data_IF_389118085389
#
_entry.id   IF_389118085389
#
_cell.length_a   1.000
_cell.length_b   1.000
_cell.length_c   1.000
_cell.angle_alpha   90.00
_cell.angle_beta   90.00
_cell.angle_gamma   90.00
#
_symmetry.space_group_name_H-M   'P 1'
#
loop_
_entity.id
_entity.type
_entity.pdbx_description
1 polymer ?
#
# COMPACT_ATOMS: atom_id res chain seq x y z
N UNK A 1 -14.72 -15.48 -7.86
CA UNK A 1 -13.57 -15.64 -8.18
C UNK A 1 -13.13 -14.43 -6.67
N UNK A 2 -12.03 -14.63 -5.74
CA UNK A 2 -11.28 -14.09 -4.72
C UNK A 2 -10.81 -12.70 -5.25
N UNK A 3 -11.29 -11.48 -5.41
CA UNK A 3 -10.96 -10.72 -5.75
C UNK A 3 -10.03 -10.27 -4.84
N UNK A 4 -8.88 -10.73 -5.03
CA UNK A 4 -7.78 -10.14 -4.73
C UNK A 4 -6.87 -9.24 -4.92
N UNK A 5 -6.99 -7.87 -4.00
CA UNK A 5 -6.61 -6.91 -4.10
C UNK A 5 -4.99 -6.61 -3.71
N UNK A 6 -4.21 -5.54 -3.57
CA UNK A 6 -2.67 -5.46 -3.29
C UNK A 6 -3.19 -5.41 -1.96
N UNK A 7 -2.09 -6.39 -1.51
CA UNK A 7 -1.78 -6.70 0.43
C UNK A 7 -0.80 -5.74 0.44
N UNK A 8 -1.00 -5.45 1.69
CA UNK A 8 -0.10 -4.67 2.60
C UNK A 8 0.82 -5.52 3.30
N UNK A 9 2.00 -5.97 2.82
CA UNK A 9 2.91 -6.90 3.77
C UNK A 9 3.29 -6.00 5.15
N UNK A 10 4.00 -4.80 5.06
CA UNK A 10 4.98 -3.93 5.92
C UNK A 10 4.86 -2.65 5.78
N UNK A 11 5.06 -1.78 6.61
CA UNK A 11 5.52 -0.32 6.13
C UNK A 11 6.98 -0.07 7.43
N UNK A 12 7.72 0.35 6.67
CA UNK A 12 9.16 0.26 7.23
C UNK A 12 9.64 1.80 6.63
N UNK A 13 11.58 2.02 6.84
CA UNK A 13 11.78 3.39 6.68
C UNK A 13 11.84 3.97 7.54
N UNK A 14 12.36 5.49 7.14
CA UNK A 14 12.39 6.69 8.03
C UNK A 14 10.61 7.48 8.67
N UNK A 15 10.64 8.25 9.46
CA UNK A 15 9.15 8.50 9.68
C UNK A 15 9.49 9.90 9.03
N UNK A 16 10.06 10.30 8.10
CA UNK A 16 10.27 11.52 6.93
C UNK A 16 10.34 10.68 5.73
N UNK A 17 10.49 9.39 5.24
CA UNK A 17 10.31 8.74 3.95
C UNK A 17 10.04 7.58 4.28
N UNK A 18 8.35 7.18 4.68
CA UNK A 18 8.30 6.01 4.56
C UNK A 18 7.51 4.86 3.76
N UNK A 19 7.97 3.74 3.22
CA UNK A 19 8.04 3.04 2.48
C UNK A 19 7.11 1.74 2.92
N UNK A 20 6.73 1.28 1.70
CA UNK A 20 5.35 0.10 2.03
C UNK A 20 5.92 -0.81 1.08
N UNK A 21 5.57 -2.24 1.66
CA UNK A 21 5.54 -3.58 1.27
C UNK A 21 4.66 -4.03 0.24
N UNK A 22 4.35 -3.94 -0.51
CA UNK A 22 2.85 -4.33 -1.33
C UNK A 22 2.99 -5.20 -2.04
N UNK A 23 2.28 -6.38 -1.56
CA UNK A 23 1.86 -7.95 -2.96
C UNK A 23 1.08 -7.54 -4.04
N UNK A 24 1.08 -6.75 -5.21
CA UNK A 24 0.18 -6.95 -6.49
C UNK A 24 -0.64 -8.20 -6.43
N UNK A 25 -1.49 -8.07 -6.77
CA UNK A 25 -2.80 -8.84 -7.21
C UNK A 25 -2.13 -10.23 -8.16
N UNK A 26 -1.18 -9.35 -9.15
CA UNK A 26 -0.48 -10.94 -10.04
C UNK A 26 0.68 -11.11 -9.22
N UNK A 27 0.79 -11.02 -7.81
CA UNK A 27 1.58 -11.94 -6.97
C UNK A 27 3.49 -11.37 -7.00
N UNK A 28 3.62 -10.08 -7.53
CA UNK A 28 4.44 -9.51 -7.67
C UNK A 28 4.85 -8.43 -6.47
N UNK A 29 5.87 -8.74 -5.82
CA UNK A 29 6.75 -7.64 -4.62
C UNK A 29 6.90 -6.05 -5.10
N UNK A 30 5.94 -5.10 -4.57
CA UNK A 30 7.25 -3.79 -5.01
C UNK A 30 6.95 -3.71 -3.85
N UNK A 31 8.39 -2.05 -3.56
CA UNK A 31 8.17 -1.17 -2.60
C UNK A 31 7.51 -0.03 -2.87
N UNK A 32 6.87 0.33 -2.14
CA UNK A 32 6.36 1.95 -3.12
C UNK A 32 6.19 3.12 -1.67
N UNK A 33 6.87 4.19 -1.94
CA UNK A 33 6.64 5.60 -1.11
C UNK A 33 5.64 6.26 -1.36
N UNK A 34 5.50 7.27 -0.84
CA UNK A 34 4.59 8.61 -1.17
C UNK A 34 4.84 8.95 -2.48
N UNK A 35 3.56 9.21 -3.00
CA UNK A 35 3.60 9.89 -4.18
C UNK A 35 3.89 8.44 -5.75
N UNK A 36 3.97 7.12 -4.98
CA UNK A 36 4.31 6.24 -6.40
C UNK A 36 2.78 5.42 -6.57
N UNK A 37 2.85 4.61 -7.19
CA UNK A 37 1.37 4.09 -8.33
C UNK A 37 1.88 2.59 -7.68
N UNK A 38 0.55 1.93 -6.99
CA UNK A 38 0.31 0.76 -6.91
C UNK A 38 -1.14 0.10 -7.80
N UNK A 39 -1.17 -0.39 -8.69
CA UNK A 39 -2.08 -0.87 -9.43
C UNK A 39 -3.11 0.05 -10.24
N UNK A 40 -2.09 1.23 -10.79
CA UNK A 40 -3.03 2.18 -11.34
C UNK A 40 -3.54 3.16 -10.49
N UNK A 41 -2.85 3.31 -8.90
CA UNK A 41 -3.44 3.70 -7.72
C UNK A 41 -2.23 4.57 -7.28
N UNK A 42 -2.52 5.85 -6.87
CA UNK A 42 -1.37 6.81 -6.20
C UNK A 42 -1.57 6.77 -4.59
N UNK A 43 -0.05 6.56 -4.40
CA UNK A 43 -0.26 6.18 -2.60
C UNK A 43 -0.08 7.78 -2.05
N UNK A 44 -0.99 7.86 -1.07
CA UNK A 44 -1.27 9.50 -0.58
C UNK A 44 -0.81 9.69 0.61
N UNK A 45 -0.62 8.65 1.38
CA UNK A 45 -0.21 8.52 2.94
C UNK A 45 0.31 7.20 3.20
N UNK A 46 1.14 7.09 3.88
CA UNK A 46 1.59 5.96 4.28
C UNK A 46 2.05 5.74 6.16
N UNK A 47 1.19 5.60 6.37
CA UNK A 47 1.17 4.85 7.91
C UNK A 47 1.67 3.68 8.47
N UNK A 48 1.83 3.59 10.03
CA UNK A 48 2.17 2.21 10.73
C UNK A 48 0.81 1.21 10.34
N UNK A 49 1.70 0.24 9.60
CA UNK A 49 0.53 -0.74 9.26
C UNK A 49 -0.73 -0.38 8.51
N UNK A 50 -0.18 0.42 7.50
CA UNK A 50 -1.52 0.53 6.46
C UNK A 50 -0.44 1.81 5.49
N UNK A 51 -1.48 1.77 4.64
CA UNK A 51 -1.21 2.76 3.55
C UNK A 51 -2.27 3.79 2.78
N UNK A 52 -2.64 4.21 2.39
CA UNK A 52 -3.72 4.78 1.91
C UNK A 52 -3.36 5.25 0.14
N UNK A 53 -3.92 4.45 -0.56
CA UNK A 53 -4.46 5.03 -2.10
C UNK A 53 -5.60 5.80 -2.62
N UNK A 54 -4.92 6.57 -3.44
CA UNK A 54 -5.54 7.91 -4.46
C UNK A 54 -7.13 6.28 -5.39
N UNK A 55 -8.50 6.56 -5.06
CA UNK A 55 -9.36 5.93 -5.45
C UNK A 55 -10.83 6.88 -5.49
N UNK A 56 -10.49 7.52 -7.14
CA UNK A 56 -11.59 8.03 -7.74
C UNK A 56 -12.01 9.55 -6.44
N UNK A 57 -10.99 10.38 -6.24
CA UNK A 57 -10.53 11.61 -5.55
C UNK A 57 -10.87 11.40 -3.93
N UNK A 58 -10.72 10.07 -3.66
CA UNK A 58 -10.69 9.92 -2.35
C UNK A 58 -9.64 8.89 -1.30
N UNK A 59 -9.24 9.06 -0.67
CA UNK A 59 -8.03 8.10 -0.12
C UNK A 59 -9.06 6.55 0.72
N UNK A 60 -8.23 5.89 -0.40
CA UNK A 60 -8.69 4.33 0.89
C UNK A 60 -7.88 3.75 1.57
N UNK A 61 -7.70 3.67 2.52
CA UNK A 61 -6.96 2.97 3.46
C UNK A 61 -7.29 1.27 3.22
N UNK A 62 -5.41 1.14 3.00
CA UNK A 62 -5.05 -0.41 3.20
C UNK A 62 -4.46 -0.65 4.47
N UNK A 63 -4.87 -1.78 4.90
CA UNK A 63 -4.20 -2.55 6.34
C UNK A 63 -3.21 -3.32 5.80
N UNK A 64 -2.16 -3.50 7.11
CA UNK A 64 -1.62 -5.03 6.81
C UNK A 64 -1.95 -5.75 6.82
N UNK A 65 -2.25 -6.70 5.91
CA UNK A 65 -3.11 -8.51 6.01
C UNK A 65 -2.18 -8.96 6.79
N UNK A 66 -1.69 -9.06 8.32
CA UNK A 66 -1.27 -10.07 9.03
C UNK A 66 -0.91 -9.06 10.95
N UNK A 67 -1.69 -8.31 10.93
CA UNK A 67 -1.72 -7.52 11.86
C UNK A 67 -3.01 -8.29 12.85
N UNK A 68 -2.39 -9.46 13.71
CA UNK A 68 -2.96 -9.82 14.96
C UNK A 68 -2.11 -9.27 15.96
#
# INVERSE_FOLDING_TARGET
MPRTGPMLLGVFGNETAPEALVRLPNGRLDTVALGDRVNGRQVVAIDTGRIALARGGKAYWLEQLGGR
#
